data_IF_510443372375
#
_entry.id   IF_510443372375
#
_cell.length_a   1.000
_cell.length_b   1.000
_cell.length_c   1.000
_cell.angle_alpha   90.00
_cell.angle_beta   90.00
_cell.angle_gamma   90.00
#
_symmetry.space_group_name_H-M   'P 1'
#
loop_
_entity.id
_entity.type
_entity.pdbx_description
1 polymer ?
#
# COMPACT_ATOMS: atom_id res chain seq x y z
N UNK A 1 -32.47 3.40 99.95
CA UNK A 1 -32.48 2.73 98.59
C UNK A 1 -30.97 2.47 98.39
N UNK A 2 -29.86 0.92 97.56
CA UNK A 2 -28.89 1.29 97.38
C UNK A 2 -28.62 1.68 96.43
N UNK A 3 -28.00 2.89 96.07
CA UNK A 3 -27.68 3.49 94.30
C UNK A 3 -26.68 2.28 93.63
N UNK A 4 -27.60 1.62 92.80
CA UNK A 4 -26.47 0.60 91.46
C UNK A 4 -24.94 1.71 91.22
N UNK A 5 -24.14 0.90 91.70
CA UNK A 5 -23.34 2.18 91.49
C UNK A 5 -22.90 1.15 89.83
N UNK A 6 -23.33 2.44 88.81
CA UNK A 6 -23.03 1.80 87.39
C UNK A 6 -21.67 1.79 86.95
N UNK A 7 -20.76 1.09 87.06
CA UNK A 7 -19.54 0.22 87.10
C UNK A 7 -19.84 1.34 85.47
N UNK A 8 -18.69 2.23 85.52
CA UNK A 8 -18.42 2.84 83.87
C UNK A 8 -17.52 2.24 83.36
N UNK A 9 -17.87 1.39 82.18
CA UNK A 9 -17.04 1.01 81.09
C UNK A 9 -16.01 1.81 80.78
N UNK A 10 -14.78 1.37 81.80
CA UNK A 10 -13.49 1.94 81.08
C UNK A 10 -12.99 1.17 80.47
N UNK A 11 -12.44 1.50 79.12
CA UNK A 11 -11.56 1.36 78.18
C UNK A 11 -11.59 2.25 76.78
N UNK A 12 -10.32 1.70 76.18
CA UNK A 12 -10.17 1.88 74.80
C UNK A 12 -11.60 2.21 73.79
N UNK A 13 -11.64 3.99 73.03
CA UNK A 13 -12.50 4.00 72.35
C UNK A 13 -12.14 3.01 71.08
N UNK A 14 -13.62 2.46 70.75
CA UNK A 14 -14.18 1.28 69.90
C UNK A 14 -13.96 1.87 68.18
N UNK A 15 -13.11 1.67 67.47
CA UNK A 15 -12.76 2.37 66.18
C UNK A 15 -12.38 0.95 65.00
N UNK A 16 -13.22 1.66 63.63
CA UNK A 16 -13.62 0.15 62.54
C UNK A 16 -12.85 1.71 61.59
N UNK A 17 -12.55 1.23 60.37
CA UNK A 17 -11.77 2.06 59.44
C UNK A 17 -12.63 1.24 58.04
N UNK A 18 -12.99 1.97 56.94
CA UNK A 18 -13.56 1.37 55.72
C UNK A 18 -12.82 2.55 54.80
N UNK A 19 -12.51 1.91 54.05
CA UNK A 19 -11.66 2.73 52.23
C UNK A 19 -12.53 1.90 51.10
N UNK A 20 -12.53 3.23 50.78
CA UNK A 20 -13.52 2.94 49.24
C UNK A 20 -13.46 3.80 48.17
N UNK A 21 -13.04 3.23 47.00
CA UNK A 21 -12.38 1.91 46.78
C UNK A 21 -11.37 1.46 47.43
N UNK A 22 -11.24 -0.47 47.23
CA UNK A 22 -10.37 -1.18 48.15
C UNK A 22 -9.86 -1.12 46.89
N UNK A 23 -9.75 -0.85 45.85
CA UNK A 23 -8.97 -1.64 44.22
C UNK A 23 -8.82 -0.28 43.80
N UNK A 24 -7.79 0.81 42.75
CA UNK A 24 -7.77 1.69 41.59
C UNK A 24 -6.79 0.93 40.77
N UNK A 25 -6.98 1.74 39.65
CA UNK A 25 -6.07 1.57 38.74
C UNK A 25 -4.84 2.90 38.66
N UNK A 26 -3.35 2.73 38.55
CA UNK A 26 -2.31 3.70 38.30
C UNK A 26 -3.21 4.79 37.15
N UNK A 27 -3.91 4.45 36.31
CA UNK A 27 -4.37 5.03 35.77
C UNK A 27 -6.17 6.20 35.33
N UNK A 28 -5.96 5.45 36.32
CA UNK A 28 -7.47 6.53 37.09
C UNK A 28 -7.37 7.50 37.80
N UNK A 29 -8.17 8.39 37.91
CA UNK A 29 -8.38 9.41 39.14
C UNK A 29 -8.43 8.19 40.82
N UNK A 30 -7.43 8.40 41.15
CA UNK A 30 -7.18 7.92 42.50
C UNK A 30 -7.44 8.05 43.70
N UNK A 31 -8.81 8.63 43.86
CA UNK A 31 -9.06 8.97 45.03
C UNK A 31 -9.53 8.05 45.86
N UNK A 32 -9.76 8.29 47.09
CA UNK A 32 -10.06 6.88 48.01
C UNK A 32 -11.07 7.60 49.24
N UNK A 33 -11.92 7.23 49.38
CA UNK A 33 -12.55 8.03 50.89
C UNK A 33 -12.19 7.09 51.67
N UNK A 34 -12.30 7.80 53.12
CA UNK A 34 -11.81 6.80 54.18
C UNK A 34 -13.18 7.61 54.99
N UNK A 35 -13.55 5.94 55.84
CA UNK A 35 -14.15 6.17 56.84
C UNK A 35 -13.63 5.53 58.31
N UNK A 36 -13.59 6.43 59.20
CA UNK A 36 -13.38 6.58 60.45
C UNK A 36 -14.44 5.92 61.79
N UNK A 37 -14.84 4.91 62.16
CA UNK A 37 -16.12 5.19 62.96
C UNK A 37 -15.78 4.27 64.04
N UNK A 38 -16.02 5.66 65.02
CA UNK A 38 -15.39 5.59 66.70
C UNK A 38 -16.19 6.44 67.45
N UNK A 39 -16.35 5.30 68.47
CA UNK A 39 -16.84 6.01 70.20
C UNK A 39 -16.20 5.29 70.71
N UNK A 40 -16.17 6.62 71.93
CA UNK A 40 -15.49 6.47 73.33
C UNK A 40 -17.28 6.15 74.64
N UNK A 41 -16.61 4.96 75.02
CA UNK A 41 -17.50 4.23 75.93
C UNK A 41 -17.98 5.36 77.21
N UNK A 42 -16.76 6.50 77.12
CA UNK A 42 -17.37 7.65 78.15
C UNK A 42 -18.23 9.05 77.47
N UNK A 43 -18.57 8.87 76.13
CA UNK A 43 -19.13 9.86 74.98
C UNK A 43 -18.02 11.12 74.82
N UNK A 44 -16.74 10.72 75.40
CA UNK A 44 -16.07 11.82 75.44
C UNK A 44 -15.02 12.18 74.14
N UNK A 45 -15.07 13.96 73.91
CA UNK A 45 -14.93 14.00 72.19
C UNK A 45 -13.50 13.24 71.56
N UNK A 46 -13.87 13.02 70.67
CA UNK A 46 -12.42 11.96 69.79
C UNK A 46 -11.62 12.91 68.93
N UNK A 47 -10.08 12.39 68.95
CA UNK A 47 -9.40 12.72 67.82
C UNK A 47 -8.47 12.20 67.30
N UNK A 48 -8.65 12.58 65.65
CA UNK A 48 -8.21 12.05 65.07
C UNK A 48 -6.60 11.96 64.21
N UNK A 49 -6.08 11.49 64.12
CA UNK A 49 -4.71 11.34 63.23
C UNK A 49 -4.51 10.28 62.51
N UNK A 50 -4.19 10.71 61.22
CA UNK A 50 -4.08 9.93 60.04
C UNK A 50 -2.51 9.86 59.27
N UNK A 51 -2.58 8.57 59.30
CA UNK A 51 -1.24 8.60 58.27
C UNK A 51 -1.00 7.90 57.20
N UNK A 52 -0.24 7.78 55.99
CA UNK A 52 -0.44 6.75 55.14
C UNK A 52 0.97 6.75 54.78
N UNK A 53 1.65 5.14 54.16
CA UNK A 53 2.69 4.95 53.58
C UNK A 53 2.42 5.69 51.91
N UNK A 54 1.79 6.24 51.74
CA UNK A 54 1.61 7.25 50.40
C UNK A 54 0.87 7.84 50.43
N UNK A 55 0.73 8.61 48.80
CA UNK A 55 -0.32 9.66 48.51
C UNK A 55 -0.25 10.87 49.19
N UNK A 56 -1.51 11.46 48.75
CA UNK A 56 -1.65 13.03 49.88
C UNK A 56 -3.24 12.32 50.42
N UNK A 57 -3.23 12.90 51.79
CA UNK A 57 -4.23 12.74 52.74
C UNK A 57 -5.12 14.21 52.75
N UNK A 58 -6.31 14.26 52.57
CA UNK A 58 -7.40 15.54 52.77
C UNK A 58 -8.37 15.49 53.29
N UNK A 59 -8.00 15.82 54.55
CA UNK A 59 -9.24 15.76 55.88
C UNK A 59 -8.91 15.56 57.01
N UNK A 60 -10.10 15.91 57.93
CA UNK A 60 -9.72 15.90 59.43
C UNK A 60 -10.91 15.20 60.44
N UNK A 61 -10.56 14.45 61.31
CA UNK A 61 -11.76 14.34 61.93
C UNK A 61 -11.85 12.94 61.86
N UNK A 62 -12.96 12.16 61.45
CA UNK A 62 -13.67 10.82 61.14
C UNK A 62 -13.74 10.77 59.45
N UNK A 63 -13.75 11.66 58.94
CA UNK A 63 -13.48 11.48 56.89
C UNK A 63 -12.38 11.96 56.35
N UNK A 64 -12.21 11.11 55.67
CA UNK A 64 -10.64 11.70 54.56
C UNK A 64 -10.66 11.37 53.59
N UNK A 65 -10.04 12.50 52.39
CA UNK A 65 -10.16 12.15 51.49
C UNK A 65 -8.93 11.54 51.30
N UNK A 66 -8.37 10.67 50.72
CA UNK A 66 -6.91 9.72 50.30
C UNK A 66 -6.69 9.68 48.97
N UNK A 67 -5.83 10.96 48.20
CA UNK A 67 -5.53 10.71 46.64
C UNK A 67 -4.19 9.98 46.49
N UNK A 68 -4.35 9.21 45.86
CA UNK A 68 -2.97 8.28 45.57
C UNK A 68 -2.84 8.54 43.89
N UNK A 69 -2.97 9.66 43.57
CA UNK A 69 -2.54 10.10 42.07
C UNK A 69 -1.12 9.79 41.59
N UNK A 70 -0.86 9.33 40.87
CA UNK A 70 0.73 9.08 40.28
C UNK A 70 1.03 7.55 41.12
N UNK A 71 0.62 7.49 42.12
CA UNK A 71 0.99 5.71 43.14
C UNK A 71 1.53 5.00 41.82
N UNK A 72 2.33 4.29 41.78
CA UNK A 72 3.25 2.64 41.12
C UNK A 72 2.05 1.90 41.96
N UNK A 73 1.80 0.81 41.11
CA UNK A 73 1.56 -0.36 41.68
C UNK A 73 2.02 -0.87 42.52
N UNK A 74 1.05 -1.59 43.65
CA UNK A 74 1.27 -1.55 44.81
C UNK A 74 0.51 -1.91 45.74
N UNK A 75 0.99 -2.18 47.27
CA UNK A 75 -0.53 -1.83 47.97
C UNK A 75 -0.06 -0.78 49.40
N UNK A 76 -0.87 0.33 49.42
CA UNK A 76 -1.12 1.63 50.12
C UNK A 76 -1.87 1.08 51.48
N UNK A 77 -1.11 0.93 52.47
CA UNK A 77 -2.24 1.36 53.92
C UNK A 77 -2.28 3.16 54.44
N UNK A 78 -3.33 3.51 54.83
CA UNK A 78 -3.80 4.48 55.57
C UNK A 78 -3.99 3.87 56.76
N UNK A 79 -3.74 4.51 58.04
CA UNK A 79 -3.76 4.17 59.23
C UNK A 79 -4.45 5.25 59.83
N UNK A 80 -5.74 4.95 60.73
CA UNK A 80 -6.24 6.26 61.56
C UNK A 80 -6.23 5.86 63.63
N UNK A 81 -5.59 7.10 64.31
CA UNK A 81 -5.29 6.89 65.65
C UNK A 81 -6.35 7.45 66.07
N UNK A 82 -7.09 6.77 67.24
CA UNK A 82 -7.85 7.74 67.89
C UNK A 82 -8.19 7.75 68.93
N UNK A 83 -7.91 9.09 70.07
CA UNK A 83 -7.57 9.53 71.37
C UNK A 83 -8.71 10.38 71.90
N UNK A 84 -8.83 9.75 73.05
CA UNK A 84 -10.29 10.78 74.05
C UNK A 84 -9.77 11.60 75.22
N UNK A 85 -8.60 11.91 74.95
CA UNK A 85 -7.76 12.78 75.92
C UNK A 85 -8.09 12.61 77.57
N UNK A 86 -8.29 11.04 77.55
CA UNK A 86 -8.26 10.80 78.76
C UNK A 86 -7.16 10.71 80.12
N UNK A 87 -6.39 9.83 78.97
CA UNK A 87 -4.89 8.73 79.09
C UNK A 87 -3.75 9.17 77.88
N UNK A 88 -2.93 9.57 78.33
CA UNK A 88 -1.78 10.07 76.98
C UNK A 88 -1.42 8.16 76.38
N UNK A 89 -1.85 7.44 76.95
CA UNK A 89 -1.31 5.95 76.40
C UNK A 89 -2.78 4.90 75.65
N UNK A 90 -4.01 5.41 75.84
CA UNK A 90 -5.17 5.21 75.76
C UNK A 90 -5.37 5.28 74.70
N UNK A 91 -4.78 4.90 73.02
CA UNK A 91 -5.21 4.94 71.65
C UNK A 91 -5.54 3.96 71.35
N UNK A 92 -6.67 4.03 70.48
CA UNK A 92 -7.41 3.12 69.39
C UNK A 92 -6.81 3.41 68.09
N UNK A 93 -6.20 2.09 67.26
CA UNK A 93 -5.38 2.18 66.28
C UNK A 93 -6.17 0.97 65.15
N UNK A 94 -6.41 1.59 63.99
CA UNK A 94 -7.18 0.74 62.71
C UNK A 94 -6.54 1.49 61.30
N UNK A 95 -6.20 0.47 60.57
CA UNK A 95 -5.73 0.65 59.18
C UNK A 95 -6.98 0.09 57.83
N UNK A 96 -6.67 0.72 56.68
CA UNK A 96 -7.39 0.16 55.52
C UNK A 96 -6.62 0.11 54.69
N UNK A 97 -6.16 -0.67 53.52
CA UNK A 97 -5.51 -0.86 52.46
C UNK A 97 -6.37 -1.52 51.27
N UNK A 98 -5.48 -0.15 50.55
CA UNK A 98 -5.68 0.07 49.23
C UNK A 98 -4.48 -0.85 48.04
N UNK A 99 -5.41 -1.47 47.15
CA UNK A 99 -4.48 -2.02 46.00
C UNK A 99 -4.44 -1.29 44.86
N UNK A 100 -3.33 -0.46 44.22
CA UNK A 100 -3.27 0.05 43.13
C UNK A 100 -2.90 -1.22 42.32
N UNK A 101 -3.46 -1.27 41.50
CA UNK A 101 -3.48 -1.94 40.11
C UNK A 101 -2.52 -1.52 39.05
N UNK A 102 -2.21 -2.33 38.12
CA UNK A 102 -1.23 -2.09 36.91
C UNK A 102 -2.73 -2.12 36.20
N UNK A 103 -2.24 -0.84 35.16
CA UNK A 103 -2.98 -0.51 34.21
C UNK A 103 -3.01 -1.61 33.08
N UNK A 104 -4.79 -1.56 32.40
CA UNK A 104 -4.49 -2.94 31.39
C UNK A 104 -3.59 -2.42 30.12
N UNK A 105 -3.05 -2.94 29.30
CA UNK A 105 -1.67 -3.05 28.55
C UNK A 105 -2.89 -2.61 27.43
N UNK A 106 -2.09 -1.26 26.45
CA UNK A 106 -3.04 -0.89 25.77
C UNK A 106 -3.30 -1.70 24.72
N UNK A 107 -4.71 -1.49 23.92
CA UNK A 107 -4.95 -2.28 23.16
C UNK A 107 -4.04 -2.72 21.34
N UNK A 108 -3.61 -3.47 21.23
CA UNK A 108 -2.84 -3.73 19.87
C UNK A 108 -3.12 -2.74 18.80
N UNK A 109 -2.21 -2.27 18.40
CA UNK A 109 -2.20 -1.56 17.11
C UNK A 109 -2.28 -2.64 16.26
N UNK A 110 -3.19 -2.76 15.39
CA UNK A 110 -3.61 -3.10 13.93
C UNK A 110 -2.82 -2.38 12.78
N UNK A 111 -2.02 -2.42 11.92
CA UNK A 111 -1.11 -1.53 11.04
C UNK A 111 -0.84 -2.57 10.10
N UNK A 112 -1.49 -1.84 8.44
CA UNK A 112 -1.41 -2.10 6.76
C UNK A 112 -0.07 -3.01 7.15
N UNK A 113 0.21 -3.74 6.22
CA UNK A 113 1.89 -3.99 5.86
C UNK A 113 2.28 -3.24 4.79
N UNK A 114 3.35 -2.83 4.37
CA UNK A 114 4.22 -2.47 3.07
C UNK A 114 3.60 -3.01 1.92
N UNK A 115 2.73 -3.07 1.14
CA UNK A 115 2.11 -3.78 -0.13
C UNK A 115 2.98 -2.54 -1.23
N UNK A 116 3.97 -3.18 -1.94
CA UNK A 116 4.10 -2.78 -2.87
C UNK A 116 4.10 -3.15 -4.19
N UNK A 117 3.51 -3.06 -5.45
CA UNK A 117 3.25 -3.43 -6.67
C UNK A 117 4.62 -3.64 -7.74
N UNK A 118 4.61 -4.99 -8.06
CA UNK A 118 5.38 -4.82 -9.55
C UNK A 118 4.77 -5.38 -10.77
N UNK A 119 4.60 -4.25 -11.47
CA UNK A 119 4.13 -3.71 -12.61
C UNK A 119 4.92 -3.52 -13.84
N UNK A 120 4.74 -3.97 -15.36
CA UNK A 120 5.94 -3.75 -16.37
C UNK A 120 5.02 -2.95 -16.67
N UNK A 121 6.58 -1.68 -17.38
CA UNK A 121 6.79 -0.05 -18.17
C UNK A 121 5.48 -0.20 -19.23
N UNK A 122 5.71 -1.56 -20.09
CA UNK A 122 4.84 -1.43 -21.11
C UNK A 122 4.58 -3.06 -21.23
N UNK A 123 3.47 -3.24 -21.73
CA UNK A 123 2.68 -4.59 -22.32
C UNK A 123 2.70 -4.54 -24.01
N UNK A 124 2.38 -5.88 -24.34
CA UNK A 124 2.05 -5.58 -26.03
C UNK A 124 0.15 -6.27 -25.78
N UNK A 125 0.29 -5.47 -27.03
CA UNK A 125 -1.83 -6.67 -27.17
C UNK A 125 -1.55 -7.74 -27.38
N UNK A 126 -2.71 -8.41 -27.31
CA UNK A 126 -2.63 -9.68 -27.21
C UNK A 126 -1.86 -10.49 -26.65
N UNK A 127 -0.95 -10.13 -25.75
CA UNK A 127 -0.24 -10.65 -24.87
C UNK A 127 -0.63 -10.35 -23.39
N UNK A 128 -1.05 -11.73 -22.36
CA UNK A 128 -1.36 -11.73 -21.42
C UNK A 128 -0.36 -10.84 -20.69
N UNK A 129 -0.59 -10.14 -19.43
CA UNK A 129 0.17 -8.82 -18.75
C UNK A 129 -0.14 -9.44 -16.96
N UNK A 130 1.08 -9.85 -16.25
CA UNK A 130 1.09 -9.84 -14.89
C UNK A 130 1.47 -8.93 -13.95
N UNK A 131 0.74 -8.54 -13.09
CA UNK A 131 0.45 -8.08 -11.87
C UNK A 131 1.27 -8.60 -10.40
N UNK A 132 2.31 -8.04 -9.84
CA UNK A 132 2.75 -8.59 -8.63
C UNK A 132 2.55 -8.30 -7.58
N UNK A 133 2.01 -8.55 -6.55
CA UNK A 133 2.39 -7.52 -5.26
C UNK A 133 3.10 -8.37 -4.17
N UNK A 134 4.14 -7.64 -3.24
CA UNK A 134 4.88 -7.85 -2.44
C UNK A 134 4.17 -7.33 -0.82
N UNK A 135 4.10 -8.31 0.08
CA UNK A 135 4.10 -7.65 1.12
C UNK A 135 5.21 -7.53 1.88
N UNK A 136 5.11 -6.96 2.68
CA UNK A 136 6.17 -6.98 3.78
C UNK A 136 5.56 -6.09 4.97
N UNK A 137 5.88 -6.33 6.49
CA UNK A 137 5.59 -6.17 7.89
C UNK A 137 4.43 -6.35 7.86
N UNK A 138 3.31 -5.39 8.56
CA UNK A 138 2.08 -5.71 9.16
C UNK A 138 2.08 -6.15 10.51
N UNK A 139 0.53 -6.38 11.04
CA UNK A 139 0.45 -6.75 12.34
C UNK A 139 0.65 -8.76 12.11
N UNK A 140 1.21 -9.56 12.76
CA UNK A 140 1.80 -11.08 12.64
C UNK A 140 0.45 -11.35 12.87
N UNK A 141 0.56 -12.38 12.89
CA UNK A 141 -0.71 -13.68 12.61
C UNK A 141 -2.34 -13.35 11.70
N UNK A 142 -2.10 -12.50 11.09
CA UNK A 142 -3.01 -12.20 9.82
C UNK A 142 -3.16 -12.98 8.57
N UNK A 143 -4.13 -13.81 8.41
CA UNK A 143 -4.54 -14.09 6.83
C UNK A 143 -4.86 -13.24 5.71
N UNK A 144 -3.48 -12.67 5.25
CA UNK A 144 -4.20 -11.66 4.03
C UNK A 144 -5.30 -11.89 3.06
N UNK A 145 -5.59 -11.62 2.81
CA UNK A 145 -7.24 -11.75 1.67
C UNK A 145 -7.06 -10.47 0.69
N UNK A 146 -7.05 -10.99 -0.93
CA UNK A 146 -6.45 -10.53 -1.93
C UNK A 146 -7.60 -9.77 -2.93
N UNK A 147 -8.37 -8.64 -3.28
CA UNK A 147 -9.18 -8.52 -4.06
C UNK A 147 -8.76 -7.19 -5.18
N UNK A 148 -8.13 -7.72 -6.03
CA UNK A 148 -7.96 -7.15 -7.17
C UNK A 148 -8.96 -6.61 -8.05
N UNK A 149 -8.68 -5.77 -8.72
CA UNK A 149 -9.24 -4.89 -9.46
C UNK A 149 -8.78 -3.94 -10.78
N UNK A 150 -9.32 -4.07 -12.07
CA UNK A 150 -8.37 -3.43 -13.70
C UNK A 150 -9.16 -2.41 -14.25
N UNK A 151 -8.36 -1.03 -14.82
CA UNK A 151 -9.17 -0.22 -15.47
C UNK A 151 -9.74 -0.58 -16.69
N UNK A 152 -9.08 -1.55 -17.43
CA UNK A 152 -9.00 -2.03 -18.65
C UNK A 152 -8.75 -3.72 -18.51
N UNK A 153 -9.22 -4.60 -20.02
CA UNK A 153 -8.95 -5.80 -19.82
C UNK A 153 -9.90 -6.91 -19.27
N UNK A 154 -9.32 -7.81 -18.82
CA UNK A 154 -9.88 -8.97 -18.13
C UNK A 154 -9.11 -9.67 -17.06
N UNK A 155 -9.33 -9.82 -15.63
CA UNK A 155 -8.47 -10.69 -15.18
C UNK A 155 -9.07 -11.77 -15.72
N UNK A 156 -7.90 -12.78 -15.75
CA UNK A 156 -7.42 -14.15 -16.72
C UNK A 156 -7.36 -15.31 -15.65
N UNK A 157 -6.79 -14.72 -14.57
CA UNK A 157 -6.01 -15.80 -13.40
C UNK A 157 -5.67 -15.17 -12.21
N UNK A 158 -5.48 -15.70 -10.92
CA UNK A 158 -4.99 -14.93 -9.98
C UNK A 158 -5.79 -14.77 -8.86
N UNK A 159 -6.83 -14.41 -9.46
CA UNK A 159 -7.66 -13.65 -8.57
C UNK A 159 -8.00 -14.03 -7.02
N UNK A 160 -7.58 -13.26 -5.65
CA UNK A 160 -7.83 -14.06 -3.86
C UNK A 160 -6.22 -13.98 -4.32
N UNK A 161 -4.89 -13.86 -4.81
CA UNK A 161 -3.52 -14.08 -4.58
C UNK A 161 -2.89 -13.08 -5.08
N UNK A 162 -1.50 -13.24 -4.61
CA UNK A 162 -0.69 -12.22 -4.53
C UNK A 162 -0.22 -12.12 -6.34
N UNK A 163 -0.49 -12.30 -7.01
CA UNK A 163 -0.31 -11.91 -8.37
C UNK A 163 -1.20 -12.39 -9.47
N UNK A 164 -1.96 -12.01 -10.64
CA UNK A 164 -2.84 -11.58 -11.22
C UNK A 164 -2.39 -11.88 -12.99
N UNK A 165 -2.65 -12.12 -13.93
CA UNK A 165 -2.93 -11.93 -15.03
C UNK A 165 -3.78 -11.42 -16.01
N UNK A 166 -3.45 -11.20 -16.62
CA UNK A 166 -4.71 -9.92 -17.23
C UNK A 166 -4.62 -10.22 -18.99
N UNK A 167 -5.72 -9.98 -19.30
CA UNK A 167 -6.32 -10.10 -20.95
C UNK A 167 -5.63 -8.76 -21.89
N UNK A 168 -5.26 -8.11 -22.75
CA UNK A 168 -4.70 -7.43 -23.24
C UNK A 168 -5.28 -6.99 -24.29
N UNK A 169 -6.19 -8.57 -25.26
CA UNK A 169 -7.04 -7.98 -26.03
C UNK A 169 -7.62 -6.82 -26.55
N UNK A 170 -7.60 -5.85 -27.81
CA UNK A 170 -7.88 -4.66 -28.14
C UNK A 170 -7.47 -3.60 -27.43
N UNK A 171 -6.94 -3.59 -26.59
CA UNK A 171 -6.34 -2.25 -25.84
C UNK A 171 -5.09 -1.87 -26.43
N UNK A 172 -4.61 -2.17 -27.26
CA UNK A 172 -3.60 -1.02 -28.06
C UNK A 172 -4.20 0.62 -28.09
N UNK A 173 -2.99 1.11 -27.37
CA UNK A 173 -3.00 2.31 -27.01
C UNK A 173 -3.40 3.20 -25.79
N UNK A 174 -3.95 1.97 -24.99
CA UNK A 174 -4.49 2.06 -23.69
C UNK A 174 -3.60 1.86 -22.32
N UNK A 175 -3.79 2.25 -21.52
CA UNK A 175 -3.07 1.97 -20.36
C UNK A 175 -4.07 1.18 -19.37
N UNK A 176 -3.77 0.30 -18.46
CA UNK A 176 -4.23 -0.74 -17.60
C UNK A 176 -3.63 -0.25 -16.07
N UNK A 177 -4.69 0.17 -15.53
CA UNK A 177 -4.45 0.13 -13.80
C UNK A 177 -4.81 -0.84 -13.10
N UNK A 178 -3.81 -1.27 -12.39
CA UNK A 178 -4.34 -2.45 -11.43
C UNK A 178 -4.46 -1.84 -9.94
N UNK A 179 -5.48 -2.46 -9.18
CA UNK A 179 -5.44 -2.31 -7.84
C UNK A 179 -5.84 -3.03 -7.08
N UNK A 180 -5.37 -3.15 -5.57
CA UNK A 180 -5.28 -4.32 -5.06
C UNK A 180 -5.72 -3.87 -3.69
N UNK A 181 -6.78 -4.22 -3.09
CA UNK A 181 -6.92 -4.33 -2.01
C UNK A 181 -6.37 -5.29 -0.97
N UNK A 182 -5.52 -5.63 0.18
CA UNK A 182 -5.10 -6.12 0.87
C UNK A 182 -5.91 -6.09 2.91
N UNK A 183 -6.77 -7.45 2.10
CA UNK A 183 -7.17 -7.49 3.51
C UNK A 183 -7.07 -8.29 4.47
N UNK A 184 -7.85 -8.03 6.04
CA UNK A 184 -7.51 -9.30 6.92
C UNK A 184 -7.13 -8.38 8.44
N UNK A 185 -6.28 -7.13 8.15
CA UNK A 185 -5.66 -6.62 9.12
C UNK A 185 -6.65 -5.67 10.11
N UNK A 186 -8.26 -5.99 10.23
CA UNK A 186 -9.13 -4.80 10.22
C UNK A 186 -9.15 -3.75 9.65
N UNK A 187 -9.02 -3.05 8.41
CA UNK A 187 -8.85 -2.53 7.51
C UNK A 187 -8.11 -3.07 6.19
N UNK A 188 -9.07 -2.29 5.56
CA UNK A 188 -8.29 -2.50 3.63
C UNK A 188 -7.17 -1.32 3.28
N UNK A 189 -5.79 -2.36 2.92
CA UNK A 189 -4.34 -1.80 2.41
C UNK A 189 -4.19 -1.76 0.86
N UNK A 190 -4.77 -0.48 0.60
CA UNK A 190 -4.59 -0.59 -0.94
C UNK A 190 -3.29 -0.20 -1.58
N UNK A 191 -3.13 -0.90 -2.76
CA UNK A 191 -1.84 -0.42 -3.50
C UNK A 191 -2.36 -0.53 -5.28
N UNK A 192 -1.62 0.36 -6.20
CA UNK A 192 -1.88 0.48 -7.26
C UNK A 192 -0.56 0.50 -8.23
N UNK A 193 -0.88 0.16 -9.48
CA UNK A 193 0.02 0.72 -10.63
C UNK A 193 -0.33 0.24 -11.68
N UNK A 194 0.27 1.15 -13.01
CA UNK A 194 -0.46 1.13 -14.36
C UNK A 194 0.80 -0.10 -14.79
N UNK A 195 0.16 -0.12 -16.15
CA UNK A 195 0.51 -0.03 -17.21
C UNK A 195 0.61 0.41 -19.08
N UNK A 196 0.84 0.85 -19.41
CA UNK A 196 1.19 1.26 -21.14
C UNK A 196 0.62 0.11 -22.05
N UNK A 197 -0.22 0.01 -23.23
CA UNK A 197 0.41 -1.07 -23.84
C UNK A 197 0.40 0.25 -25.16
N UNK A 198 1.93 -0.22 -25.57
CA UNK A 198 1.47 1.11 -27.06
C UNK A 198 0.99 0.25 -27.99
N UNK A 199 0.52 1.31 -29.13
CA UNK A 199 -0.19 0.89 -30.45
C UNK A 199 1.67 0.71 -31.53
N UNK A 200 1.85 -0.85 -31.81
CA UNK A 200 2.46 -1.07 -32.40
C UNK A 200 2.17 -1.09 -33.93
N UNK A 201 3.04 0.41 -34.45
CA UNK A 201 2.38 0.35 -35.86
C UNK A 201 3.33 -0.84 -36.30
N UNK A 202 3.25 -1.81 -37.91
CA UNK A 202 3.94 -2.42 -38.05
C UNK A 202 4.15 -1.91 -40.27
N UNK A 203 5.30 -1.96 -40.23
CA UNK A 203 6.02 -1.67 -42.01
C UNK A 203 5.36 -2.98 -42.27
N UNK A 204 4.48 -2.49 -43.61
CA UNK A 204 3.82 -3.31 -44.58
C UNK A 204 4.29 -3.71 -45.96
N UNK A 205 5.12 -4.85 -46.55
CA UNK A 205 5.16 -5.48 -47.68
C UNK A 205 4.02 -4.61 -48.64
N UNK A 206 4.31 -3.84 -49.49
CA UNK A 206 3.40 -3.35 -50.48
C UNK A 206 3.38 -4.40 -51.68
N UNK A 207 4.66 -4.81 -52.31
CA UNK A 207 4.29 -5.21 -53.29
C UNK A 207 5.58 -6.02 -53.76
N UNK A 208 5.87 -7.27 -54.36
CA UNK A 208 6.93 -7.85 -54.56
C UNK A 208 6.70 -8.50 -56.54
N UNK A 209 8.07 -8.15 -57.05
CA UNK A 209 7.80 -8.98 -58.25
C UNK A 209 10.07 -8.83 -58.52
N UNK A 210 9.76 -9.83 -59.52
CA UNK A 210 10.86 -10.75 -59.82
C UNK A 210 11.40 -10.06 -61.28
N UNK A 211 12.10 -10.39 -62.21
CA UNK A 211 12.35 -10.01 -63.33
C UNK A 211 10.81 -9.53 -64.19
N UNK A 212 10.63 -8.62 -64.64
CA UNK A 212 9.71 -8.24 -65.49
C UNK A 212 9.92 -7.00 -66.39
N UNK A 213 9.16 -7.02 -67.61
CA UNK A 213 9.31 -6.07 -68.41
C UNK A 213 8.93 -4.50 -67.79
N UNK A 214 9.65 -3.54 -68.54
CA UNK A 214 10.12 -1.97 -67.92
C UNK A 214 8.59 -1.80 -68.05
N UNK A 215 7.80 -2.07 -68.52
CA UNK A 215 6.33 -1.17 -68.56
C UNK A 215 5.46 -2.08 -67.66
N UNK A 216 5.78 -3.24 -67.02
CA UNK A 216 4.84 -3.62 -66.05
C UNK A 216 5.82 -3.22 -64.98
N UNK A 217 7.28 -2.93 -64.50
CA UNK A 217 7.72 -2.27 -63.56
C UNK A 217 7.35 -0.91 -63.25
N UNK A 218 6.95 0.17 -64.08
CA UNK A 218 6.51 1.09 -64.10
C UNK A 218 4.90 1.20 -63.63
N UNK A 219 4.30 0.22 -63.76
CA UNK A 219 3.06 -0.02 -63.45
C UNK A 219 2.60 -0.32 -61.93
N UNK A 220 3.93 -1.44 -61.40
CA UNK A 220 4.08 -1.64 -60.12
C UNK A 220 4.07 -0.24 -59.45
N UNK A 221 5.37 0.43 -60.02
CA UNK A 221 5.85 1.63 -59.55
C UNK A 221 4.91 2.46 -59.07
N UNK A 222 3.65 2.85 -60.35
CA UNK A 222 2.48 3.68 -59.90
C UNK A 222 2.10 3.63 -58.75
N UNK A 223 1.76 2.38 -58.90
CA UNK A 223 0.56 2.25 -57.56
C UNK A 223 1.18 1.91 -56.72
N UNK A 224 2.45 2.18 -56.28
CA UNK A 224 3.21 1.97 -54.99
C UNK A 224 3.62 3.85 -54.52
N UNK A 225 3.93 4.47 -55.83
CA UNK A 225 3.86 5.96 -55.37
C UNK A 225 2.58 6.48 -54.91
N UNK A 226 0.86 5.98 -55.73
CA UNK A 226 0.14 6.33 -55.50
C UNK A 226 -0.30 6.63 -53.95
N UNK A 227 0.38 5.05 -53.65
CA UNK A 227 0.17 4.80 -51.93
C UNK A 227 0.99 6.04 -51.15
N UNK A 228 2.37 6.07 -51.11
CA UNK A 228 3.19 6.81 -50.86
C UNK A 228 2.44 7.97 -50.65
N UNK A 229 1.61 8.45 -51.61
CA UNK A 229 1.03 9.75 -52.10
C UNK A 229 0.01 10.02 -50.99
N UNK A 230 -1.01 8.69 -50.75
CA UNK A 230 -1.69 8.78 -50.05
C UNK A 230 -1.94 8.60 -48.49
N UNK A 231 -0.47 7.97 -48.11
CA UNK A 231 -0.03 8.11 -46.83
C UNK A 231 1.47 9.26 -46.86
N UNK A 232 0.90 10.26 -46.51
CA UNK A 232 2.25 11.20 -46.54
C UNK A 232 3.63 11.30 -45.31
N UNK A 233 2.76 10.56 -44.59
CA UNK A 233 4.12 10.19 -43.39
C UNK A 233 3.92 9.23 -43.94
N UNK A 234 4.12 8.57 -44.34
CA UNK A 234 4.72 7.04 -44.80
C UNK A 234 6.21 6.76 -45.79
N UNK A 235 7.05 6.43 -45.00
CA UNK A 235 8.70 6.08 -45.57
C UNK A 235 8.19 5.06 -46.70
N UNK A 236 9.02 4.85 -47.93
CA UNK A 236 8.90 3.99 -48.97
C UNK A 236 10.42 3.16 -48.73
N UNK A 237 10.72 2.28 -48.44
CA UNK A 237 11.48 1.29 -48.87
C UNK A 237 11.52 0.23 -49.91
N UNK A 238 12.96 0.38 -50.75
CA UNK A 238 12.45 -0.19 -51.93
C UNK A 238 13.94 -1.12 -52.01
N UNK A 239 13.61 -2.58 -51.53
CA UNK A 239 15.56 -3.31 -51.89
C UNK A 239 15.36 -4.04 -53.47
N UNK A 240 16.56 -3.89 -53.75
CA UNK A 240 16.87 -4.37 -55.15
C UNK A 240 17.80 -5.93 -54.54
N UNK A 241 17.23 -6.46 -55.04
CA UNK A 241 18.17 -8.26 -55.12
C UNK A 241 18.65 -8.27 -56.90
N UNK A 242 19.54 -8.12 -56.75
CA UNK A 242 20.42 -8.63 -58.24
C UNK A 242 20.57 -10.19 -58.15
N UNK A 243 20.43 -10.39 -59.43
CA UNK A 243 20.78 -11.62 -59.69
C UNK A 243 22.01 -12.09 -59.77
N UNK A 244 22.43 -13.16 -59.65
CA UNK A 244 24.08 -13.87 -59.20
C UNK A 244 24.72 -13.62 -60.64
N UNK A 245 23.94 -13.54 -61.74
CA UNK A 245 24.63 -13.52 -63.15
C UNK A 245 24.42 -12.04 -63.46
N UNK A 246 23.90 -11.23 -62.40
CA UNK A 246 23.90 -9.50 -62.96
C UNK A 246 24.87 -9.13 -62.63
N UNK A 247 25.71 -7.91 -63.70
CA UNK A 247 27.16 -6.64 -63.19
C UNK A 247 26.12 -6.25 -61.95
N UNK A 248 27.50 -6.03 -61.42
CA UNK A 248 26.92 -4.65 -60.26
C UNK A 248 26.41 -3.24 -60.62
N UNK A 249 27.35 -3.11 -61.82
CA UNK A 249 26.54 -1.94 -62.60
C UNK A 249 25.50 -1.81 -63.04
N UNK A 250 24.41 -3.30 -63.59
CA UNK A 250 23.63 -3.38 -63.92
C UNK A 250 22.47 -3.23 -63.00
N UNK A 251 23.20 -3.61 -62.00
CA UNK A 251 22.29 -3.37 -60.33
C UNK A 251 21.80 -2.24 -60.29
N UNK A 252 22.93 -1.48 -59.96
CA UNK A 252 23.03 0.05 -59.68
C UNK A 252 22.57 0.69 -60.89
N UNK A 253 22.13 0.47 -62.05
CA UNK A 253 21.76 1.11 -63.02
C UNK A 253 20.27 0.92 -62.95
N UNK A 254 19.44 -0.07 -62.80
CA UNK A 254 18.42 -0.14 -62.45
C UNK A 254 17.84 0.30 -61.02
N UNK A 255 18.56 0.30 -60.44
CA UNK A 255 18.17 1.07 -58.71
C UNK A 255 18.03 2.58 -59.13
N UNK A 256 18.81 3.01 -59.87
CA UNK A 256 19.12 4.50 -60.11
C UNK A 256 17.10 4.82 -61.11
N UNK A 257 17.28 3.81 -62.26
CA UNK A 257 16.12 4.24 -62.90
C UNK A 257 14.75 4.20 -62.00
N UNK A 258 14.45 3.37 -61.07
CA UNK A 258 13.47 3.31 -59.87
C UNK A 258 13.35 4.32 -59.29
N UNK A 259 14.26 4.81 -58.73
CA UNK A 259 14.48 6.39 -58.01
C UNK A 259 14.34 7.42 -58.84
N UNK A 260 14.57 7.49 -60.03
CA UNK A 260 14.45 8.65 -61.11
C UNK A 260 13.02 8.71 -61.49
N UNK A 261 12.38 7.32 -61.50
CA UNK A 261 10.92 7.07 -62.24
C UNK A 261 9.96 7.63 -61.21
N UNK A 262 10.26 7.51 -59.61
CA UNK A 262 9.12 7.77 -58.75
C UNK A 262 9.71 9.31 -58.51
N UNK A 263 10.65 9.92 -58.36
CA UNK A 263 10.87 11.82 -58.53
C UNK A 263 10.52 12.39 -59.69
N UNK A 264 11.19 11.55 -61.03
CA UNK A 264 10.90 12.67 -62.22
C UNK A 264 9.37 12.65 -62.86
N UNK A 265 9.17 11.06 -62.68
CA UNK A 265 7.81 10.73 -63.22
C UNK A 265 6.50 10.99 -62.46
N UNK A 266 6.35 10.68 -61.23
CA UNK A 266 6.02 10.34 -60.27
C UNK A 266 5.75 11.57 -59.31
N UNK A 267 6.65 12.20 -59.12
CA UNK A 267 6.72 13.35 -58.23
C UNK A 267 6.65 12.85 -56.63
N UNK A 268 7.68 11.88 -56.45
CA UNK A 268 7.28 11.89 -55.33
C UNK A 268 9.22 12.08 -54.38
N UNK A 269 8.93 12.71 -53.67
CA UNK A 269 10.54 13.80 -53.31
C UNK A 269 11.09 12.55 -52.89
N UNK A 270 12.58 12.53 -53.32
CA UNK A 270 13.41 11.42 -52.92
C UNK A 270 14.58 11.40 -51.77
N UNK A 271 13.44 12.18 -50.63
CA UNK A 271 13.64 11.73 -48.90
C UNK A 271 12.63 11.18 -48.33
N UNK A 272 11.71 10.66 -48.82
CA UNK A 272 10.49 10.05 -48.82
C UNK A 272 10.66 8.55 -49.43
N UNK A 273 11.56 7.89 -49.77
CA UNK A 273 11.91 6.79 -50.28
C UNK A 273 13.43 6.23 -49.36
N UNK A 274 13.65 5.33 -49.20
CA UNK A 274 15.29 4.38 -49.63
C UNK A 274 15.26 3.41 -50.56
N UNK A 275 16.37 3.43 -51.80
CA UNK A 275 16.47 2.34 -52.52
C UNK A 275 17.95 1.84 -51.99
N UNK A 276 17.70 0.30 -51.56
CA UNK A 276 18.64 -0.18 -50.82
C UNK A 276 19.27 -1.65 -51.70
N UNK A 277 20.39 -1.58 -52.48
CA UNK A 277 20.79 -3.02 -52.92
C UNK A 277 21.07 -3.97 -51.83
N UNK A 278 20.53 -4.90 -51.75
CA UNK A 278 19.87 -6.21 -50.87
C UNK A 278 21.26 -7.55 -51.26
N UNK A 279 21.77 -8.51 -50.58
CA UNK A 279 22.65 -9.30 -51.40
C UNK A 279 22.07 -10.57 -52.22
N UNK A 280 22.72 -10.45 -53.10
CA UNK A 280 22.48 -11.08 -54.50
C UNK A 280 21.79 -12.83 -54.73
N UNK A 281 20.80 -12.51 -55.51
CA UNK A 281 20.10 -14.02 -55.40
C UNK A 281 20.69 -14.68 -56.46
N UNK A 282 19.32 -15.49 -57.19
CA UNK A 282 19.60 -16.82 -58.04
C UNK A 282 19.28 -15.73 -59.09
N UNK A 283 18.02 -15.10 -58.69
CA UNK A 283 17.08 -14.16 -59.94
C UNK A 283 16.86 -12.95 -59.16
N UNK A 284 16.45 -12.09 -59.91
CA UNK A 284 16.32 -10.68 -59.44
C UNK A 284 14.87 -10.62 -59.05
N UNK A 285 14.89 -10.35 -57.60
CA UNK A 285 13.97 -10.11 -56.58
C UNK A 285 13.89 -8.40 -56.36
N UNK A 286 12.21 -7.77 -56.26
CA UNK A 286 12.24 -6.32 -55.99
C UNK A 286 11.13 -6.78 -54.74
N UNK A 287 11.58 -6.15 -53.65
CA UNK A 287 10.46 -5.94 -52.56
C UNK A 287 9.76 -4.38 -52.59
N UNK A 288 8.89 -4.21 -52.86
CA UNK A 288 8.42 -2.43 -51.94
C UNK A 288 7.70 -2.75 -50.63
N UNK A 289 8.12 -1.68 -49.79
CA UNK A 289 8.07 -1.53 -48.70
C UNK A 289 6.90 -0.43 -48.63
N UNK A 290 6.53 -0.41 -47.02
CA UNK A 290 5.88 1.24 -46.52
C UNK A 290 5.89 1.27 -45.30
N UNK A 291 6.37 2.17 -45.04
CA UNK A 291 6.56 1.92 -42.98
C UNK A 291 5.96 3.53 -42.92
N UNK A 292 5.25 3.48 -42.27
CA UNK A 292 4.49 4.60 -41.42
C UNK A 292 5.22 5.13 -40.13
N UNK A 293 4.92 6.45 -40.20
CA UNK A 293 5.85 6.69 -39.05
C UNK A 293 5.29 6.18 -37.72
N UNK A 294 6.90 6.00 -37.17
CA UNK A 294 6.74 4.83 -35.74
C UNK A 294 7.14 3.54 -35.56
N UNK A 295 6.82 2.80 -37.17
CA UNK A 295 6.78 1.59 -37.29
C UNK A 295 8.31 1.06 -37.75
N UNK A 296 9.14 0.55 -37.15
CA UNK A 296 10.35 0.11 -37.18
C UNK A 296 10.69 -0.61 -38.95
N UNK A 297 11.80 -0.33 -39.51
CA UNK A 297 11.96 -0.05 -40.94
C UNK A 297 11.90 -2.06 -41.19
N UNK A 298 11.67 -2.31 -42.04
CA UNK A 298 12.01 -3.62 -43.03
C UNK A 298 13.83 -4.27 -42.83
N UNK A 299 14.33 -5.16 -42.60
CA UNK A 299 15.22 -5.40 -42.71
C UNK A 299 15.13 -6.14 -44.17
N UNK A 300 16.06 -6.40 -44.95
CA UNK A 300 16.05 -6.94 -46.10
C UNK A 300 16.60 -8.21 -45.65
N UNK A 301 15.21 -9.25 -46.75
CA UNK A 301 15.43 -10.71 -46.25
C UNK A 301 16.77 -11.63 -46.63
N UNK A 302 17.34 -12.42 -46.22
CA UNK A 302 18.37 -12.95 -46.24
C UNK A 302 18.57 -14.09 -47.59
#
# INVERSE_FOLDING_TARGET
KKRKHVERVSGPPALTLAAEPTTIRACDDARVQLMARASSPEGRPLRYKWTTNGGRLSGQGAGATWDLSGAQPGVYQAVVEVDDGRYLDCVAFSSASVVVADCPPPPPQIICPNVTMSCPDAASENAPVTFTATISGGSGGVRPTYNWTVSAGRIISGQGTRSITVDTAGLAGQTIRADLEVGGYGMRCPATCATSIPVVIKSRKFDEYYDIARNDEKARLDNYAIQLQAEPGSHGYIFVYPSSRARANEAQARARRISDYLVNSRGIDASRFTVTMAAAREDWLFELWIVPVGATPPIPSR
#
